data_IF_514171357250
#
_entry.id   IF_514171357250
#
_cell.length_a   1.000
_cell.length_b   1.000
_cell.length_c   1.000
_cell.angle_alpha   90.00
_cell.angle_beta   90.00
_cell.angle_gamma   90.00
#
_symmetry.space_group_name_H-M   'P 1'
#
loop_
_entity.id
_entity.type
_entity.pdbx_description
1 polymer ?
#
# COMPACT_ATOMS: atom_id res chain seq x y z
N UNK A 1 17.38 -12.54 -16.77
CA UNK A 1 15.69 -11.92 -16.48
C UNK A 1 16.38 -10.71 -17.53
N UNK A 2 15.20 -9.89 -18.33
CA UNK A 2 15.43 -8.49 -18.59
C UNK A 2 15.51 -7.55 -17.88
N UNK A 3 15.08 -7.70 -16.56
CA UNK A 3 15.26 -6.59 -15.56
C UNK A 3 16.43 -6.42 -14.69
N UNK A 4 16.80 -5.62 -14.83
CA UNK A 4 18.48 -5.43 -14.31
C UNK A 4 18.11 -5.37 -13.03
N UNK A 5 17.27 -5.61 -11.93
CA UNK A 5 17.77 -5.80 -10.56
C UNK A 5 16.56 -6.63 -10.39
N UNK A 6 16.61 -7.31 -9.52
CA UNK A 6 15.29 -7.97 -8.39
C UNK A 6 15.42 -7.18 -7.00
N UNK A 7 14.15 -6.42 -6.65
CA UNK A 7 14.59 -6.54 -5.13
C UNK A 7 13.43 -7.36 -4.01
N UNK A 8 14.09 -8.62 -3.79
CA UNK A 8 13.65 -9.62 -2.54
C UNK A 8 12.75 -8.97 -1.57
N UNK A 9 11.30 -9.08 -1.43
CA UNK A 9 10.98 -8.63 -0.13
C UNK A 9 9.95 -10.14 0.36
N UNK A 10 9.58 -9.98 1.65
CA UNK A 10 8.92 -11.28 2.19
C UNK A 10 7.46 -10.83 2.98
N UNK A 11 6.19 -10.96 2.29
CA UNK A 11 5.21 -10.76 2.23
C UNK A 11 4.64 -11.70 3.93
N UNK A 12 4.03 -10.69 4.49
CA UNK A 12 3.47 -11.88 5.79
C UNK A 12 2.52 -13.04 5.82
N UNK A 13 2.95 -13.88 6.26
CA UNK A 13 1.78 -14.69 6.84
C UNK A 13 0.71 -14.37 7.36
N UNK A 14 -1.13 -14.26 6.62
CA UNK A 14 -1.90 -13.77 7.29
C UNK A 14 -2.38 -14.49 8.22
N UNK A 15 -2.99 -14.20 9.09
CA UNK A 15 -3.59 -14.98 10.32
C UNK A 15 -4.80 -13.76 11.48
N UNK A 16 -6.34 -13.89 10.78
CA UNK A 16 -7.12 -12.98 11.42
C UNK A 16 -6.95 -12.63 12.83
N UNK A 17 -6.41 -13.19 13.86
CA UNK A 17 -5.53 -12.60 15.31
C UNK A 17 -4.42 -11.36 14.86
N UNK A 18 -3.72 -11.60 14.35
CA UNK A 18 -2.91 -10.91 13.83
C UNK A 18 -3.15 -9.90 12.70
N UNK A 19 -4.59 -9.22 12.19
CA UNK A 19 -4.52 -8.74 11.14
C UNK A 19 -3.90 -6.74 10.99
N UNK A 20 -3.88 -6.55 12.08
CA UNK A 20 -3.16 -4.91 12.18
C UNK A 20 -1.17 -5.38 11.84
N UNK A 21 -0.38 -6.38 12.59
CA UNK A 21 0.58 -6.71 12.49
C UNK A 21 0.91 -7.25 10.57
N UNK A 22 0.00 -7.79 10.04
CA UNK A 22 0.04 -8.68 8.77
C UNK A 22 -0.35 -7.26 7.64
N UNK A 23 -1.07 -6.49 7.85
CA UNK A 23 -1.23 -5.17 6.75
C UNK A 23 -0.24 -3.99 7.40
N UNK A 24 0.47 -3.93 8.66
CA UNK A 24 1.80 -2.92 8.47
C UNK A 24 3.19 -3.85 8.00
N UNK A 25 3.08 -5.15 7.73
CA UNK A 25 4.27 -5.84 7.28
C UNK A 25 3.69 -5.52 6.19
N UNK A 26 2.77 -5.78 5.18
CA UNK A 26 2.24 -5.60 3.45
C UNK A 26 2.90 -4.52 3.37
N UNK A 27 2.54 -3.58 3.72
CA UNK A 27 2.66 -1.94 3.65
C UNK A 27 4.25 -2.01 3.37
N UNK A 28 4.83 -2.58 4.52
CA UNK A 28 6.23 -2.25 4.38
C UNK A 28 6.87 -2.90 3.56
N UNK A 29 6.65 -4.19 3.00
CA UNK A 29 7.10 -4.71 2.19
C UNK A 29 6.87 -3.52 0.63
N UNK A 30 5.77 -2.83 0.09
CA UNK A 30 5.56 -2.03 -1.00
C UNK A 30 6.26 -0.83 -0.76
N UNK A 31 6.77 -0.27 0.48
CA UNK A 31 7.48 0.82 0.93
C UNK A 31 8.91 0.52 0.78
N UNK A 32 9.50 -0.74 1.02
CA UNK A 32 10.56 -0.47 1.37
C UNK A 32 11.23 -1.10 -0.52
N UNK A 33 10.33 -1.72 -1.11
CA UNK A 33 10.26 -1.73 -2.39
C UNK A 33 10.54 -0.49 -3.31
N UNK A 34 9.83 0.28 -3.04
CA UNK A 34 9.53 1.79 -3.23
C UNK A 34 11.22 2.38 -3.22
N UNK A 35 11.11 2.55 -1.84
CA UNK A 35 12.38 3.34 -1.14
C UNK A 35 13.37 2.81 -1.87
N UNK A 36 14.32 1.70 -2.06
CA UNK A 36 15.05 0.46 -2.81
C UNK A 36 15.25 1.28 -4.46
N UNK A 37 13.87 0.95 -5.06
CA UNK A 37 14.05 1.93 -6.25
C UNK A 37 14.31 3.27 -6.60
N UNK A 38 14.17 3.94 -5.61
CA UNK A 38 14.12 6.01 -5.71
C UNK A 38 15.78 5.43 -5.11
N UNK A 39 15.97 4.89 -4.03
CA UNK A 39 17.90 5.17 -4.14
C UNK A 39 18.67 4.54 -4.95
N UNK A 40 18.08 3.24 -5.89
CA UNK A 40 18.99 3.47 -6.64
C UNK A 40 18.77 3.40 -7.70
N UNK A 41 18.26 4.93 -7.74
CA UNK A 41 17.31 5.51 -9.15
C UNK A 41 17.10 4.78 -10.34
N UNK A 42 15.88 3.67 -10.12
CA UNK A 42 14.88 3.07 -11.20
C UNK A 42 14.13 3.61 -11.69
N UNK A 43 14.58 3.68 -13.25
CA UNK A 43 13.27 4.58 -13.96
C UNK A 43 11.80 3.60 -13.82
N UNK A 44 11.70 2.25 -13.11
CA UNK A 44 10.70 1.77 -13.25
C UNK A 44 10.50 0.50 -12.29
N UNK A 45 9.30 -0.01 -11.86
CA UNK A 45 9.55 -1.24 -11.51
C UNK A 45 8.53 -2.08 -11.55
N UNK A 46 8.36 -3.03 -11.41
CA UNK A 46 7.39 -4.29 -11.46
C UNK A 46 7.41 -4.70 -10.33
N UNK A 47 6.00 -4.79 -9.98
CA UNK A 47 5.26 -5.59 -8.48
C UNK A 47 4.66 -6.69 -8.93
N UNK A 48 5.35 -7.76 -8.42
CA UNK A 48 3.98 -8.57 -8.29
C UNK A 48 3.22 -9.30 -6.99
N UNK A 49 2.20 -10.09 -7.60
CA UNK A 49 1.23 -10.17 -5.95
C UNK A 49 1.83 -10.19 -4.88
N UNK A 50 2.52 -9.68 -4.02
CA UNK A 50 3.25 -10.27 -2.90
C UNK A 50 2.71 -10.63 -1.87
N UNK A 51 1.06 -10.94 -1.53
CA UNK A 51 0.39 -11.24 -0.79
C UNK A 51 -0.02 -12.66 -1.91
N UNK A 52 0.92 -13.65 -1.96
CA UNK A 52 0.48 -15.00 -2.42
C UNK A 52 -0.68 -15.47 -1.74
N UNK A 53 -1.37 -17.08 -2.19
CA UNK A 53 -2.53 -17.49 -1.99
C UNK A 53 -2.06 -18.29 -0.79
N UNK A 54 -0.59 -18.95 -1.15
CA UNK A 54 -0.45 -19.71 0.53
C UNK A 54 -0.18 -19.42 1.45
N UNK A 55 -0.39 -17.62 1.72
CA UNK A 55 -0.45 -16.61 2.78
C UNK A 55 -1.81 -16.62 2.86
N UNK A 56 -2.88 -17.10 2.63
CA UNK A 56 -4.28 -16.77 2.84
C UNK A 56 -4.30 -14.99 3.35
N UNK A 57 -3.70 -14.55 2.42
CA UNK A 57 -4.31 -12.74 3.11
C UNK A 57 -5.71 -12.75 1.87
N UNK A 58 -6.70 -11.91 2.56
CA UNK A 58 -7.69 -11.35 1.57
C UNK A 58 -7.39 -10.59 0.57
N UNK A 59 -7.82 -10.85 -0.33
CA UNK A 59 -6.74 -10.24 -1.55
C UNK A 59 -7.20 -9.22 -1.97
N UNK A 60 -8.80 -8.28 -1.36
CA UNK A 60 -9.07 -6.86 -1.94
C UNK A 60 -8.58 -6.52 -0.70
N UNK A 61 -8.20 -7.13 0.35
CA UNK A 61 -7.69 -6.37 1.46
C UNK A 61 -6.22 -5.89 1.30
N UNK A 62 -5.47 -6.84 0.69
CA UNK A 62 -3.96 -6.68 0.42
C UNK A 62 -4.30 -5.38 -0.97
N UNK A 63 -5.03 -5.57 -1.62
CA UNK A 63 -4.91 -4.58 -3.26
C UNK A 63 -5.22 -3.45 -2.41
N UNK A 64 -6.35 -3.23 -1.70
CA UNK A 64 -6.26 -1.66 -0.90
C UNK A 64 -4.76 -0.98 -0.27
N UNK A 65 -4.19 -2.00 0.21
CA UNK A 65 -2.52 -2.03 0.79
C UNK A 65 -2.27 -1.43 -0.31
N UNK A 66 -1.51 -2.49 -1.42
CA UNK A 66 -0.87 -2.13 -2.88
C UNK A 66 -0.78 -1.14 -3.00
N UNK A 67 -2.09 -0.57 -3.64
CA UNK A 67 -2.35 0.80 -4.31
C UNK A 67 -2.31 1.79 -3.61
N UNK A 68 -3.06 1.56 -2.18
CA UNK A 68 -2.66 2.93 -1.49
C UNK A 68 -1.45 3.87 -1.49
N UNK A 69 -0.37 2.43 -0.64
CA UNK A 69 0.93 2.48 -0.52
C UNK A 69 1.93 3.31 -1.87
N UNK A 70 1.59 2.50 -3.20
CA UNK A 70 2.03 3.19 -4.45
C UNK A 70 1.92 4.51 -4.98
N UNK A 71 0.01 4.67 -4.22
CA UNK A 71 -0.35 6.19 -4.85
C UNK A 71 0.37 7.01 -3.92
N UNK A 72 0.34 7.14 -2.63
CA UNK A 72 0.98 7.91 -1.47
C UNK A 72 2.37 8.32 -2.05
N UNK A 73 3.02 7.35 -2.24
CA UNK A 73 4.43 6.85 -2.76
C UNK A 73 4.44 8.07 -3.59
N UNK A 74 3.93 7.82 -4.82
CA UNK A 74 3.81 8.42 -6.17
C UNK A 74 3.62 9.75 -6.03
N UNK A 75 2.75 10.37 -5.29
CA UNK A 75 1.98 11.65 -4.92
C UNK A 75 3.70 12.72 -4.33
N UNK A 76 4.44 11.66 -3.68
CA UNK A 76 5.31 12.78 -2.56
C UNK A 76 6.74 12.44 -3.81
N UNK A 77 6.87 11.33 -4.36
CA UNK A 77 8.10 10.87 -5.10
C UNK A 77 7.77 10.40 -6.92
N UNK A 78 6.90 10.83 -7.35
CA UNK A 78 6.87 10.54 -8.56
C UNK A 78 7.08 10.95 -9.35
N UNK A 79 8.00 12.22 -9.16
CA UNK A 79 8.93 12.48 -10.44
C UNK A 79 10.26 11.55 -10.53
N UNK A 80 10.24 10.53 -9.59
CA UNK A 80 11.97 9.64 -9.94
C UNK A 80 11.64 8.48 -10.58
N UNK A 81 10.08 8.15 -10.47
CA UNK A 81 9.94 7.06 -11.49
C UNK A 81 8.99 6.95 -12.28
N UNK A 82 9.24 6.73 -13.83
CA UNK A 82 8.66 6.58 -14.64
C UNK A 82 7.30 5.78 -14.48
N UNK A 83 7.56 5.11 -14.41
CA UNK A 83 6.42 3.57 -14.54
C UNK A 83 6.46 2.83 -13.09
N UNK A 84 5.13 2.29 -12.83
CA UNK A 84 4.79 1.42 -11.85
C UNK A 84 4.28 0.35 -12.58
N UNK A 85 4.51 -0.98 -12.73
CA UNK A 85 3.20 -1.95 -13.25
C UNK A 85 3.29 -3.03 -11.90
N UNK A 86 2.11 -3.22 -11.80
CA UNK A 86 1.39 -4.25 -11.52
C UNK A 86 1.26 -5.80 -12.46
N UNK A 87 2.25 -6.66 -11.76
CA UNK A 87 1.98 -8.14 -12.51
C UNK A 87 0.98 -8.53 -11.88
N UNK A 88 -0.17 -8.67 -12.57
CA UNK A 88 -0.90 -9.84 -12.02
C UNK A 88 -1.48 -10.79 -13.01
N UNK A 89 -2.28 -12.50 -12.25
CA UNK A 89 -2.56 -13.42 -13.24
C UNK A 89 -4.62 -12.95 -13.19
N UNK A 90 -4.99 -13.70 -13.79
CA UNK A 90 -6.38 -13.73 -14.52
C UNK A 90 -7.07 -13.47 -12.90
N UNK A 91 -6.51 -14.45 -11.93
CA UNK A 91 -7.01 -14.60 -10.39
C UNK A 91 -7.29 -13.29 -9.85
N UNK A 92 -6.41 -12.34 -9.78
CA UNK A 92 -6.17 -11.26 -8.85
C UNK A 92 -6.82 -9.89 -10.36
N UNK A 93 -6.76 -9.72 -11.43
CA UNK A 93 -7.20 -8.90 -12.37
C UNK A 93 -8.33 -8.18 -11.81
N UNK A 94 -9.41 -9.04 -12.18
CA UNK A 94 -10.77 -8.26 -11.68
C UNK A 94 -10.45 -7.29 -10.67
N UNK A 95 -10.06 -7.93 -9.26
CA UNK A 95 -9.99 -7.20 -8.16
C UNK A 95 -8.94 -5.96 -8.90
N UNK A 96 -8.20 -5.77 -9.16
CA UNK A 96 -7.35 -4.86 -9.18
C UNK A 96 -8.20 -3.89 -10.60
N UNK A 97 -8.40 -4.27 -11.00
CA UNK A 97 -9.66 -3.66 -11.86
C UNK A 97 -11.09 -2.82 -11.01
N UNK A 98 -11.17 -3.38 -10.36
CA UNK A 98 -12.44 -2.99 -9.34
C UNK A 98 -11.54 -1.37 -8.71
N UNK A 99 -10.77 -1.95 -8.16
CA UNK A 99 -10.30 -0.88 -7.24
C UNK A 99 -9.07 0.26 -7.86
N UNK A 100 -8.86 0.02 -9.03
CA UNK A 100 -7.78 0.91 -9.56
C UNK A 100 -8.28 2.49 -9.40
N UNK A 101 -9.50 2.30 -9.82
CA UNK A 101 -10.05 3.71 -9.80
C UNK A 101 -9.99 4.32 -8.68
N UNK A 102 -10.38 3.71 -7.36
CA UNK A 102 -10.45 4.13 -6.33
C UNK A 102 -8.89 4.84 -6.04
N UNK A 103 -8.24 4.12 -5.98
CA UNK A 103 -6.73 5.47 -5.98
C UNK A 103 -6.19 6.23 -7.22
N UNK A 104 -6.76 5.75 -8.41
CA UNK A 104 -5.96 6.37 -9.39
C UNK A 104 -7.14 6.93 -10.55
N UNK A 105 -8.11 7.43 -9.86
CA UNK A 105 -9.44 8.48 -10.91
C UNK A 105 -8.58 8.82 -11.89
N UNK A 106 -9.28 8.18 -13.24
CA UNK A 106 -8.68 8.85 -14.56
C UNK A 106 -9.11 10.03 -14.45
N UNK A 107 -10.33 10.85 -14.22
CA UNK A 107 -11.52 11.75 -14.39
C UNK A 107 -11.66 12.62 -13.05
N UNK A 108 -12.27 14.13 -13.17
CA UNK A 108 -13.49 14.13 -11.90
C UNK A 108 -14.13 13.47 -11.31
N UNK A 109 -15.35 12.89 -12.32
CA UNK A 109 -16.31 12.07 -12.13
C UNK A 109 -15.63 11.19 -11.73
N UNK A 110 -14.85 10.77 -12.29
CA UNK A 110 -14.31 8.83 -11.32
C UNK A 110 -14.28 9.14 -10.49
N UNK A 111 -13.19 10.44 -9.93
CA UNK A 111 -13.14 10.30 -8.88
C UNK A 111 -14.52 10.42 -7.57
N UNK A 112 -15.51 11.35 -8.17
CA UNK A 112 -16.74 11.86 -7.16
C UNK A 112 -17.19 10.33 -7.06
N UNK A 113 -17.39 9.53 -8.05
CA UNK A 113 -18.07 8.15 -7.95
C UNK A 113 -17.16 6.82 -7.13
N UNK A 114 -15.83 7.44 -6.93
CA UNK A 114 -15.47 6.29 -6.47
C UNK A 114 -15.16 6.75 -4.56
N UNK A 115 -15.48 8.12 -4.40
CA UNK A 115 -15.24 8.22 -3.27
C UNK A 115 -16.17 7.87 -2.27
N UNK A 116 -17.25 7.19 -2.04
CA UNK A 116 -18.30 6.28 -1.36
C UNK A 116 -17.75 4.80 -1.22
N UNK A 117 -16.73 4.47 -2.12
CA UNK A 117 -16.17 3.25 -2.17
C UNK A 117 -15.22 3.00 -1.23
N UNK A 118 -14.08 4.02 -1.09
CA UNK A 118 -13.26 4.06 -0.47
C UNK A 118 -13.39 2.84 0.62
N UNK A 119 -12.32 2.29 1.51
CA UNK A 119 -12.40 1.73 2.66
C UNK A 119 -12.20 2.87 3.87
N UNK A 120 -12.69 2.35 4.87
CA UNK A 120 -12.77 3.39 6.39
C UNK A 120 -11.12 4.06 6.52
N UNK A 121 -10.87 2.77 6.45
CA UNK A 121 -8.98 3.61 6.71
C UNK A 121 -8.47 3.51 5.42
N UNK A 122 -7.89 4.87 4.88
CA UNK A 122 -7.34 4.99 3.94
C UNK A 122 -5.64 5.20 4.08
N UNK A 123 -5.13 4.89 5.15
CA UNK A 123 -4.07 5.24 5.78
C UNK A 123 -3.46 6.55 5.95
N UNK A 124 -2.37 6.68 6.52
CA UNK A 124 -1.80 8.23 6.56
C UNK A 124 -1.48 8.96 5.50
N UNK A 125 -0.68 9.76 5.56
CA UNK A 125 0.16 10.27 4.41
C UNK A 125 1.48 9.47 3.73
N UNK A 126 1.79 8.53 4.16
CA UNK A 126 2.77 7.70 3.71
C UNK A 126 1.78 6.61 3.27
N UNK A 127 0.78 6.60 3.49
CA UNK A 127 -0.31 5.10 3.08
C UNK A 127 -0.34 3.72 4.06
N UNK A 128 0.19 4.08 5.36
CA UNK A 128 0.60 3.14 6.29
C UNK A 128 -0.66 3.20 7.11
N UNK A 129 -1.24 1.84 7.33
CA UNK A 129 -2.42 1.41 8.03
C UNK A 129 -2.41 2.14 9.52
N UNK A 130 -3.22 3.42 9.66
CA UNK A 130 -3.51 3.72 11.30
C UNK A 130 -4.39 3.00 12.18
N UNK A 131 -3.05 2.71 13.14
CA UNK A 131 -4.02 2.13 14.38
C UNK A 131 -4.14 2.80 15.06
N UNK A 132 -5.34 3.63 16.17
CA UNK A 132 -5.73 4.53 17.06
C UNK A 132 -5.01 4.10 18.33
N UNK A 133 -4.72 2.70 18.49
CA UNK A 133 -4.74 2.26 19.50
C UNK A 133 -2.81 2.35 20.02
N UNK A 134 -2.29 2.26 18.97
CA UNK A 134 -1.25 2.42 18.73
C UNK A 134 -0.08 4.06 18.79
N UNK A 135 -1.19 5.32 19.16
CA UNK A 135 -0.83 6.63 19.26
C UNK A 135 -0.21 6.35 20.68
N UNK A 136 0.45 7.65 20.54
CA UNK A 136 1.32 8.17 22.02
C UNK A 136 0.26 8.71 22.50
N UNK A 137 -0.72 8.84 24.13
CA UNK A 137 -1.20 9.62 24.16
C UNK A 137 -0.45 10.72 24.66
N UNK A 138 0.29 11.59 24.33
CA UNK A 138 0.98 12.76 25.23
C UNK A 138 -0.49 13.73 25.66
N UNK A 139 -1.03 13.09 27.18
CA UNK A 139 -1.39 13.84 27.86
C UNK A 139 -0.32 14.88 28.51
N UNK A 140 -0.59 16.14 28.75
CA UNK A 140 -0.49 17.35 29.54
C UNK A 140 0.68 16.81 30.58
N UNK A 141 1.91 16.82 30.82
CA UNK A 141 2.45 16.38 32.45
C UNK A 141 1.87 16.52 33.79
N UNK A 142 1.87 15.49 34.24
CA UNK A 142 0.90 14.99 35.29
C UNK A 142 2.11 16.49 36.14
N UNK A 143 0.81 17.22 36.83
CA UNK A 143 1.28 18.04 37.83
C UNK A 143 0.76 19.49 37.62
N UNK A 144 0.39 20.17 36.58
CA UNK A 144 -0.37 21.27 36.55
C UNK A 144 -1.82 21.27 37.33
N UNK A 145 -1.76 22.07 38.47
CA UNK A 145 -3.16 22.67 39.40
C UNK A 145 -3.44 23.71 38.21
N UNK A 146 -5.03 23.52 38.06
CA UNK A 146 -6.33 24.08 37.42
C UNK A 146 -5.75 25.37 37.93
#
# INVERSE_FOLDING_TARGET
LAARFIIHTVGPKYKSRYRTAAESSLYSCYRNVLQLAKEQAMCSVGFCVINSLKRCYPLEDATHIALRTVRRFLEIHGETLEKVVFAVSELEEATYQKLMPLYFPRSLEEEIQSLPYLPADIGNAEGEPVVPERQIRITEKPGVPD
#
